data_IF_499079834717
#
_entry.id   IF_499079834717
#
_cell.length_a   1.000
_cell.length_b   1.000
_cell.length_c   1.000
_cell.angle_alpha   90.00
_cell.angle_beta   90.00
_cell.angle_gamma   90.00
#
_symmetry.space_group_name_H-M   'P 1'
#
loop_
_entity.id
_entity.type
_entity.pdbx_description
1 polymer ?
#
# COMPACT_ATOMS: atom_id res chain seq x y z
N UNK A 1 -17.00 -2.22 3.94
CA UNK A 1 -15.99 -3.80 3.94
C UNK A 1 -14.25 -3.53 3.78
N UNK A 2 -14.64 -3.24 2.83
CA UNK A 2 -13.18 -2.95 1.97
C UNK A 2 -12.32 -1.31 2.43
N UNK A 3 -12.89 -0.63 2.93
CA UNK A 3 -12.25 0.12 4.02
C UNK A 3 -11.50 0.17 5.29
N UNK A 4 -11.76 -0.77 5.72
CA UNK A 4 -11.64 -1.80 6.88
C UNK A 4 -10.28 -2.79 6.62
N UNK A 5 -10.77 -3.07 5.18
CA UNK A 5 -9.00 -4.15 4.95
C UNK A 5 -8.39 -3.05 4.22
N UNK A 6 -8.79 -2.09 3.92
CA UNK A 6 -7.65 -1.14 3.10
C UNK A 6 -6.52 -0.36 4.84
N UNK A 7 -7.81 -0.27 5.45
CA UNK A 7 -6.88 0.38 6.84
C UNK A 7 -6.15 -0.54 7.72
N UNK A 8 -6.52 -2.09 7.50
CA UNK A 8 -5.68 -2.87 8.14
C UNK A 8 -4.39 -3.79 7.32
N UNK A 9 -4.94 -3.28 6.09
CA UNK A 9 -3.45 -3.59 5.17
C UNK A 9 -2.16 -2.75 5.26
N UNK A 10 -2.67 -1.73 5.28
CA UNK A 10 -2.25 -0.14 5.35
C UNK A 10 -1.15 -0.25 6.59
N UNK A 11 -2.32 -0.25 7.48
CA UNK A 11 -1.20 -0.47 8.83
C UNK A 11 -0.57 -0.91 9.40
N UNK A 12 -0.47 -3.04 8.85
CA UNK A 12 0.21 -3.97 8.56
C UNK A 12 1.72 -3.78 7.65
N UNK A 13 1.54 -2.82 6.78
CA UNK A 13 2.73 -2.52 5.92
C UNK A 13 3.15 -1.15 6.68
N UNK A 14 2.50 -0.64 7.61
CA UNK A 14 3.23 1.06 8.21
C UNK A 14 4.13 0.17 9.29
N UNK A 15 3.49 -0.86 10.07
CA UNK A 15 4.34 -1.48 10.86
C UNK A 15 5.64 -1.59 10.57
N UNK A 16 5.69 -1.96 9.29
CA UNK A 16 6.54 -3.43 8.93
C UNK A 16 7.61 -2.49 7.90
N UNK A 17 7.21 -1.33 6.79
CA UNK A 17 7.94 -1.23 6.20
C UNK A 17 8.38 0.77 6.63
N UNK A 18 7.45 1.22 7.87
CA UNK A 18 7.43 2.54 7.68
C UNK A 18 6.44 3.06 7.38
N UNK A 19 5.82 4.97 7.27
CA UNK A 19 5.75 5.81 6.11
C UNK A 19 4.59 6.06 7.00
N UNK A 20 4.12 6.88 6.33
CA UNK A 20 2.50 8.08 6.92
C UNK A 20 1.47 7.76 5.68
N UNK A 21 0.38 7.77 6.58
CA UNK A 21 -0.78 8.18 5.67
C UNK A 21 -0.57 9.55 4.67
N UNK A 22 -0.98 9.47 3.73
CA UNK A 22 -1.63 10.11 2.84
C UNK A 22 -2.53 10.60 1.64
N UNK A 23 -2.93 11.52 1.38
CA UNK A 23 -4.21 11.66 0.42
C UNK A 23 -3.54 12.47 -0.46
N UNK A 24 -3.32 12.65 -1.56
CA UNK A 24 -2.71 13.93 -2.66
C UNK A 24 -4.54 14.53 -2.98
N UNK A 25 -4.96 15.57 -2.39
CA UNK A 25 -6.40 16.49 -2.79
C UNK A 25 -5.63 17.22 -3.86
N UNK A 26 -4.26 17.25 -4.03
CA UNK A 26 -3.61 19.10 -4.91
C UNK A 26 -3.62 18.32 -6.58
N UNK A 27 -2.45 17.14 -6.74
CA UNK A 27 -2.26 16.93 -8.06
C UNK A 27 -3.27 15.91 -8.74
N UNK A 28 -4.03 16.38 -9.57
CA UNK A 28 -5.51 15.54 -10.43
C UNK A 28 -4.59 14.82 -11.45
N UNK A 29 -3.31 14.56 -11.32
CA UNK A 29 -2.61 14.07 -12.48
C UNK A 29 -1.92 12.94 -11.89
N UNK A 30 -1.44 12.52 -10.58
CA UNK A 30 -1.50 11.56 -9.45
C UNK A 30 -2.37 9.84 -9.95
N UNK A 31 -1.89 9.36 -10.36
CA UNK A 31 -2.73 7.66 -10.24
C UNK A 31 -3.18 7.52 -9.07
N UNK A 32 -2.91 8.23 -8.00
CA UNK A 32 -3.49 7.79 -6.67
C UNK A 32 -4.42 9.21 -6.11
N UNK A 33 -4.55 9.90 -7.02
CA UNK A 33 -5.35 11.20 -6.48
C UNK A 33 -6.90 11.31 -5.77
N UNK A 34 -6.84 11.55 -4.59
CA UNK A 34 -7.84 11.22 -3.71
C UNK A 34 -8.31 9.79 -3.13
N UNK A 35 -6.93 9.69 -3.47
CA UNK A 35 -6.84 7.76 -2.76
C UNK A 35 -6.53 7.47 -1.56
N UNK A 36 -6.20 7.04 -0.35
CA UNK A 36 -5.69 6.76 0.60
C UNK A 36 -4.38 5.80 0.46
N UNK A 37 -2.78 6.51 0.58
CA UNK A 37 -1.65 5.70 0.21
C UNK A 37 -1.18 5.87 1.53
N UNK A 38 0.23 4.88 1.74
CA UNK A 38 1.35 5.11 2.36
C UNK A 38 2.44 5.67 1.59
N UNK A 39 3.15 6.44 2.01
CA UNK A 39 4.56 7.18 1.36
C UNK A 39 5.62 7.56 2.74
N UNK A 40 6.75 7.49 2.22
CA UNK A 40 7.83 7.34 3.03
C UNK A 40 8.98 8.63 2.21
N UNK A 41 9.61 9.63 2.17
CA UNK A 41 10.79 9.84 1.43
C UNK A 41 11.70 8.81 1.53
N UNK A 42 11.94 7.93 2.55
CA UNK A 42 13.11 6.56 2.18
C UNK A 42 12.73 5.55 1.84
N UNK A 43 11.40 5.68 0.71
CA UNK A 43 10.74 4.56 0.37
C UNK A 43 11.87 4.45 -1.25
N UNK A 44 11.79 3.83 -1.52
CA UNK A 44 13.31 3.36 -3.00
C UNK A 44 12.50 3.69 -4.29
N UNK A 45 11.69 2.71 -4.63
CA UNK A 45 10.97 2.33 -5.73
C UNK A 45 9.89 2.82 -5.98
N UNK A 46 8.73 2.21 -4.82
CA UNK A 46 7.32 3.08 -4.56
C UNK A 46 7.03 3.59 -3.75
N UNK A 47 6.94 5.13 -4.36
CA UNK A 47 7.01 6.33 -3.61
C UNK A 47 5.24 6.18 -2.67
N UNK A 48 4.21 5.28 -3.66
CA UNK A 48 2.94 5.26 -2.71
C UNK A 48 2.91 4.04 -2.32
N UNK A 49 2.89 3.16 -1.34
CA UNK A 49 1.77 1.83 -1.27
C UNK A 49 0.35 2.37 -1.40
N UNK A 50 -0.23 1.17 -2.29
CA UNK A 50 -1.66 1.88 -2.47
C UNK A 50 -2.81 0.49 -1.45
N UNK A 51 -2.79 0.56 -0.45
CA UNK A 51 -3.55 -0.54 0.46
C UNK A 51 -4.74 -1.09 -0.42
N UNK A 52 -5.49 0.26 -0.69
CA UNK A 52 -6.73 -0.15 -1.26
C UNK A 52 -6.70 -1.53 -2.83
N UNK A 53 -5.36 -1.02 -3.32
CA UNK A 53 -5.32 -1.86 -4.70
C UNK A 53 -5.10 -3.19 -4.20
N UNK A 54 -4.64 -3.91 -2.99
CA UNK A 54 -3.90 -4.79 -2.64
C UNK A 54 -5.26 -5.48 -2.28
N UNK A 55 -6.46 -4.75 -1.30
CA UNK A 55 -7.34 -5.08 -1.26
C UNK A 55 -7.94 -5.91 -2.19
N UNK A 56 -8.20 -5.17 -3.10
CA UNK A 56 -9.36 -5.07 -4.13
C UNK A 56 -8.65 -6.50 -5.00
N UNK A 57 -7.67 -6.48 -5.38
CA UNK A 57 -6.84 -7.89 -5.50
C UNK A 57 -6.93 -9.32 -5.16
N UNK A 58 -6.70 -8.63 -3.68
CA UNK A 58 -6.60 -9.87 -2.91
C UNK A 58 -8.03 -10.88 -2.57
N UNK A 59 -9.43 -9.69 -2.80
CA UNK A 59 -10.84 -10.48 -2.85
C UNK A 59 -10.79 -11.17 -4.62
N UNK A 60 -10.45 -10.28 -5.35
CA UNK A 60 -10.61 -11.28 -6.82
C UNK A 60 -10.06 -12.55 -6.59
N UNK A 61 -8.49 -12.31 -6.25
CA UNK A 61 -7.72 -13.78 -6.71
C UNK A 61 -7.36 -14.93 -5.88
N UNK A 62 -8.60 -14.30 -4.76
CA UNK A 62 -8.90 -15.69 -3.59
C UNK A 62 -7.56 -16.86 -3.08
N UNK A 63 -6.61 -15.88 -3.16
CA UNK A 63 -5.30 -16.27 -2.87
C UNK A 63 -5.09 -15.77 -1.63
N UNK A 64 -4.64 -16.58 -0.42
CA UNK A 64 -5.07 -16.44 1.17
C UNK A 64 -2.98 -16.29 0.76
N UNK A 65 -2.27 -16.46 0.15
CA UNK A 65 -0.87 -16.01 0.43
C UNK A 65 -0.57 -14.30 -0.68
N UNK A 66 -1.38 -14.00 -1.21
CA UNK A 66 -1.47 -12.58 -2.13
C UNK A 66 -0.66 -11.19 -1.30
N UNK A 67 -1.13 -11.24 -0.18
CA UNK A 67 -1.10 -10.15 0.44
C UNK A 67 0.47 -9.95 1.41
N UNK A 68 0.81 -11.40 1.74
CA UNK A 68 1.94 -11.95 2.29
C UNK A 68 3.22 -12.04 1.38
N UNK A 69 3.12 -12.24 0.22
CA UNK A 69 3.94 -12.09 -1.04
C UNK A 69 4.27 -11.10 -1.32
N UNK A 70 3.43 -9.92 -1.41
CA UNK A 70 3.65 -8.51 -1.96
C UNK A 70 4.18 -7.47 -0.99
N UNK A 71 4.09 -8.25 0.52
CA UNK A 71 4.85 -7.72 1.50
C UNK A 71 6.36 -7.70 1.55
N UNK A 72 6.31 -9.30 1.71
CA UNK A 72 7.80 -9.34 1.48
C UNK A 72 8.49 -9.00 0.27
N UNK A 73 8.41 -8.91 -0.90
CA UNK A 73 8.58 -8.14 -1.93
C UNK A 73 9.13 -6.73 -1.80
N UNK A 74 8.12 -6.24 -0.79
CA UNK A 74 8.29 -4.88 -0.45
C UNK A 74 9.44 -4.80 0.23
N UNK A 75 9.30 -5.44 1.69
CA UNK A 75 11.09 -5.63 1.94
C UNK A 75 12.44 -5.99 1.17
N UNK A 76 12.43 -6.43 0.38
CA UNK A 76 13.62 -7.04 -0.58
C UNK A 76 13.97 -6.02 -1.59
N UNK A 77 12.85 -4.90 -2.08
CA UNK A 77 13.23 -4.30 -2.53
C UNK A 77 13.47 -3.05 -2.05
N UNK A 78 13.10 -2.87 -0.49
CA UNK A 78 13.46 -1.56 -0.17
C UNK A 78 14.66 -1.74 1.11
N UNK A 79 15.17 -2.97 1.06
CA UNK A 79 16.82 -3.56 1.53
C UNK A 79 17.85 -3.68 0.73
N UNK A 80 17.60 -3.32 -0.86
CA UNK A 80 18.29 -3.31 -1.89
C UNK A 80 18.92 -1.86 -2.03
#
# INVERSE_FOLDING_TARGET
MLDCLTVYIGETFRKHLGGKWFIDLKNKKNAYYSMPVLTDPSYRREVYIAPMTFATVCISRKDGQYISRILKNNFEDQVK
#
